data_IF_310619276679
#
_entry.id   IF_310619276679
#
_cell.length_a   1.000
_cell.length_b   1.000
_cell.length_c   1.000
_cell.angle_alpha   90.00
_cell.angle_beta   90.00
_cell.angle_gamma   90.00
#
_symmetry.space_group_name_H-M   'P 1'
#
loop_
_entity.id
_entity.type
_entity.pdbx_description
1 polymer ?
#
# COMPACT_ATOMS: atom_id res chain seq x y z
N UNK A 1 8.12 -6.15 -21.97
CA UNK A 1 7.20 -7.52 -21.02
C UNK A 1 6.96 -7.81 -19.81
N UNK A 2 5.65 -7.69 -19.38
CA UNK A 2 5.07 -7.26 -17.81
C UNK A 2 6.06 -8.30 -16.69
N UNK A 3 6.51 -8.05 -16.38
CA UNK A 3 7.45 -9.06 -15.25
C UNK A 3 7.15 -9.30 -13.56
N UNK A 4 6.34 -8.35 -13.18
CA UNK A 4 6.16 -7.78 -11.83
C UNK A 4 4.73 -7.61 -11.61
N UNK A 5 4.18 -8.12 -10.45
CA UNK A 5 2.77 -8.29 -9.39
C UNK A 5 3.11 -7.20 -8.45
N UNK A 6 1.86 -6.19 -8.26
CA UNK A 6 1.92 -5.44 -7.07
C UNK A 6 0.73 -5.68 -6.02
N UNK A 7 1.11 -5.87 -4.90
CA UNK A 7 0.47 -6.14 -3.75
C UNK A 7 0.10 -4.94 -2.74
N UNK A 8 -1.13 -4.52 -2.98
CA UNK A 8 -1.40 -3.83 -1.57
C UNK A 8 -2.05 -4.27 -0.58
N UNK A 9 -1.41 -3.74 0.74
CA UNK A 9 -2.13 -4.63 2.16
C UNK A 9 -2.18 -3.52 2.91
N UNK A 10 -3.26 -3.63 3.27
CA UNK A 10 -4.19 -2.38 4.07
C UNK A 10 -4.52 -3.27 5.49
N UNK A 11 -3.33 -2.79 6.59
CA UNK A 11 -3.67 -3.48 7.66
C UNK A 11 -4.63 -2.55 8.57
N UNK A 12 -4.45 -3.02 9.74
CA UNK A 12 -5.46 -2.15 11.07
C UNK A 12 -4.52 -0.67 10.83
N UNK A 13 -3.04 -0.93 11.37
CA UNK A 13 -2.27 0.36 11.62
C UNK A 13 -1.24 0.90 10.15
N UNK A 14 -1.52 0.37 9.18
CA UNK A 14 -0.56 0.12 7.98
C UNK A 14 -1.27 -0.19 6.48
N UNK A 15 -0.44 0.32 5.78
CA UNK A 15 -0.57 0.28 4.38
C UNK A 15 0.86 -0.13 3.97
N UNK A 16 1.06 -1.39 3.24
CA UNK A 16 2.31 -1.93 2.23
C UNK A 16 1.56 -1.68 0.98
N UNK A 17 3.06 -1.78 0.44
CA UNK A 17 3.14 -1.88 -1.06
C UNK A 17 4.01 -2.96 -1.24
N UNK A 18 3.49 -4.03 -1.95
CA UNK A 18 5.00 -5.42 -1.85
C UNK A 18 5.03 -5.52 -3.61
N UNK A 19 6.27 -5.57 -3.98
CA UNK A 19 6.35 -6.35 -5.53
C UNK A 19 6.60 -7.50 -5.75
N UNK A 20 6.09 -8.09 -6.36
CA UNK A 20 6.84 -10.18 -6.56
C UNK A 20 7.05 -9.75 -7.65
N UNK A 21 7.73 -10.70 -8.19
CA UNK A 21 8.52 -11.09 -9.53
C UNK A 21 6.80 -12.30 -9.92
N UNK A 22 6.74 -12.42 -10.99
CA UNK A 22 5.69 -13.43 -11.49
C UNK A 22 6.36 -14.94 -11.03
N UNK A 23 7.70 -15.22 -10.86
CA UNK A 23 7.95 -16.37 -10.07
C UNK A 23 7.65 -16.23 -8.58
N UNK A 24 6.81 -15.20 -7.96
CA UNK A 24 6.77 -15.45 -6.39
C UNK A 24 7.72 -14.51 -5.51
N UNK A 25 8.70 -14.21 -6.18
CA UNK A 25 9.86 -13.96 -5.06
C UNK A 25 9.52 -11.94 -4.86
N UNK A 26 9.42 -11.99 -3.84
CA UNK A 26 9.20 -10.81 -3.13
C UNK A 26 10.52 -9.97 -3.47
N UNK A 27 10.63 -8.91 -4.14
CA UNK A 27 11.30 -8.04 -4.81
C UNK A 27 11.68 -6.57 -4.35
N UNK A 28 10.29 -6.14 -3.27
CA UNK A 28 10.45 -4.79 -2.91
C UNK A 28 9.59 -4.39 -2.01
N UNK A 29 9.50 -4.02 -0.91
CA UNK A 29 8.47 -3.42 -0.28
C UNK A 29 8.61 -2.12 0.70
N UNK A 30 7.21 -1.57 0.59
CA UNK A 30 7.18 -0.17 1.24
C UNK A 30 6.02 -0.40 2.13
N UNK A 31 6.57 1.07 3.54
CA UNK A 31 5.16 0.49 4.40
C UNK A 31 5.20 2.42 5.04
N UNK A 32 4.12 2.80 5.11
CA UNK A 32 3.57 3.46 5.88
C UNK A 32 2.41 3.47 6.88
N UNK A 33 3.00 4.05 8.02
CA UNK A 33 1.81 3.82 9.00
C UNK A 33 0.26 4.52 8.98
N UNK A 34 -0.42 4.05 8.86
CA UNK A 34 -1.62 5.20 9.27
C UNK A 34 -2.49 5.41 10.76
N UNK A 35 -3.13 6.22 10.54
CA UNK A 35 -3.64 6.92 11.94
C UNK A 35 -5.32 6.69 11.67
N UNK A 36 -5.61 6.56 12.47
CA UNK A 36 -7.20 6.58 12.79
C UNK A 36 -7.21 7.66 13.96
N UNK A 37 -8.58 8.36 13.59
CA UNK A 37 -8.69 9.79 14.39
C UNK A 37 -9.77 9.86 14.76
N UNK A 38 -10.18 9.98 16.54
CA UNK A 38 -11.13 10.59 16.97
C UNK A 38 -12.15 11.42 16.46
N UNK A 39 -13.35 11.11 16.53
CA UNK A 39 -14.46 12.38 16.03
C UNK A 39 -15.01 13.15 18.06
N UNK A 40 -14.21 14.39 17.82
CA UNK A 40 -14.78 14.71 19.40
C UNK A 40 -16.31 14.50 19.51
N UNK A 41 -17.22 14.81 18.76
CA UNK A 41 -18.63 14.15 19.15
C UNK A 41 -19.13 13.29 19.39
N UNK A 42 -18.06 11.86 18.89
CA UNK A 42 -18.42 10.76 19.63
C UNK A 42 -16.98 10.00 20.24
N UNK A 43 -17.28 10.36 21.37
CA UNK A 43 -15.71 9.38 22.27
C UNK A 43 -15.71 8.25 21.73
N UNK A 44 -14.18 7.80 21.66
CA UNK A 44 -14.32 6.33 21.40
C UNK A 44 -14.53 5.87 20.36
N UNK A 45 -14.45 6.86 19.23
CA UNK A 45 -14.55 6.61 17.62
C UNK A 45 -13.35 6.94 17.23
N UNK A 46 -12.86 5.88 16.13
CA UNK A 46 -12.20 5.64 15.19
C UNK A 46 -12.16 6.21 13.78
N UNK A 47 -12.40 7.54 13.39
CA UNK A 47 -11.89 7.95 11.87
C UNK A 47 -11.17 7.29 11.29
N UNK A 48 -11.63 6.98 9.94
CA UNK A 48 -10.59 6.48 9.12
C UNK A 48 -10.35 7.60 8.06
N UNK A 49 -8.87 8.50 7.91
CA UNK A 49 -8.88 9.75 7.05
C UNK A 49 -8.70 9.04 5.88
N UNK A 50 -9.47 8.72 4.80
CA UNK A 50 -9.88 8.40 3.42
C UNK A 50 -8.82 9.17 2.34
N UNK A 51 -8.72 10.02 2.52
CA UNK A 51 -7.70 11.49 1.95
C UNK A 51 -6.06 11.00 2.24
N UNK A 52 -5.58 11.09 3.60
CA UNK A 52 -4.55 11.37 3.95
C UNK A 52 -4.05 9.96 3.53
N UNK A 53 -4.77 8.88 3.88
CA UNK A 53 -4.29 7.03 4.05
C UNK A 53 -4.20 6.94 2.34
N UNK A 54 -4.82 7.15 1.65
CA UNK A 54 -4.74 7.10 0.14
C UNK A 54 -3.55 7.61 -0.53
N UNK A 55 -3.16 9.00 0.20
CA UNK A 55 -2.26 9.76 -0.46
C UNK A 55 -0.97 8.52 0.12
N UNK A 56 -1.16 8.20 1.44
CA UNK A 56 0.32 6.83 2.02
C UNK A 56 -0.08 5.67 1.19
N UNK A 57 -1.00 5.18 0.64
CA UNK A 57 -1.20 4.31 0.14
C UNK A 57 0.18 5.17 -1.49
N UNK A 58 -0.04 5.68 -1.79
CA UNK A 58 0.63 6.36 -3.16
C UNK A 58 1.49 6.75 -2.77
N UNK A 59 2.20 7.19 -1.89
CA UNK A 59 3.28 7.33 -1.51
C UNK A 59 4.37 6.00 -1.58
N UNK A 60 3.63 4.82 -0.92
CA UNK A 60 4.25 3.36 -1.11
C UNK A 60 4.80 2.62 -2.04
N UNK A 61 3.29 3.20 -2.97
CA UNK A 61 3.66 2.38 -4.32
C UNK A 61 4.73 2.64 -5.31
N UNK A 62 4.93 4.73 -4.99
CA UNK A 62 5.94 5.57 -5.72
C UNK A 62 7.72 4.82 -4.96
N UNK A 63 7.47 4.78 -3.41
CA UNK A 63 8.70 4.04 -3.16
C UNK A 63 9.33 3.05 -3.64
N UNK A 64 8.26 1.85 -3.40
CA UNK A 64 8.66 0.53 -3.70
C UNK A 64 9.11 0.56 -5.49
N UNK A 65 8.69 1.78 -6.31
CA UNK A 65 9.05 1.56 -7.59
C UNK A 65 10.47 2.40 -7.60
N UNK A 66 10.51 3.35 -7.00
CA UNK A 66 11.89 3.83 -6.57
C UNK A 66 13.09 3.07 -6.38
N UNK A 67 12.99 2.21 -5.43
CA UNK A 67 13.70 1.18 -4.29
C UNK A 67 14.24 0.67 -5.46
N UNK A 68 13.07 -0.17 -6.28
CA UNK A 68 13.14 -1.05 -6.96
C UNK A 68 14.02 -1.12 -8.33
N UNK A 69 13.77 0.21 -9.21
CA UNK A 69 14.04 0.86 -10.56
C UNK A 69 12.91 -0.20 -11.60
N UNK A 70 12.04 -0.14 -11.02
CA UNK A 70 11.36 -0.69 -12.06
C UNK A 70 10.68 -0.14 -12.73
N UNK A 71 9.78 0.03 -14.11
CA UNK A 71 9.17 0.69 -14.73
C UNK A 71 7.88 0.14 -14.42
N UNK A 72 6.87 1.41 -14.23
CA UNK A 72 5.32 0.76 -14.01
C UNK A 72 4.80 0.18 -15.41
N UNK A 73 5.26 0.34 -16.57
CA UNK A 73 4.80 -0.77 -17.06
C UNK A 73 4.97 -2.53 -17.31
N UNK A 74 5.80 -2.62 -16.57
CA UNK A 74 6.50 -3.60 -16.42
C UNK A 74 5.33 -4.46 -15.18
N UNK A 75 4.34 -3.60 -14.48
CA UNK A 75 3.57 -4.26 -13.79
C UNK A 75 2.72 -5.35 -15.02
N UNK A 76 2.32 -6.42 -14.29
CA UNK A 76 1.19 -7.28 -14.61
C UNK A 76 0.24 -7.29 -14.45
N UNK A 77 -0.38 -7.15 -12.84
CA UNK A 77 -1.58 -6.86 -12.16
C UNK A 77 -1.04 -6.17 -10.59
N UNK A 78 -2.20 -5.15 -10.51
CA UNK A 78 -2.25 -5.11 -8.85
C UNK A 78 -3.30 -5.58 -8.28
N UNK A 79 -3.09 -6.56 -6.82
CA UNK A 79 -3.92 -7.08 -5.93
C UNK A 79 -4.17 -6.01 -4.67
N UNK A 80 -4.98 -6.11 -4.11
CA UNK A 80 -5.33 -5.57 -2.76
C UNK A 80 -5.94 -6.00 -1.50
N UNK A 81 -5.49 -6.34 -0.38
CA UNK A 81 -5.90 -6.79 0.46
C UNK A 81 -6.57 -6.02 1.73
N UNK A 82 -7.72 -6.15 2.59
CA UNK A 82 -7.82 -5.07 3.58
C UNK A 82 -7.93 -5.74 4.82
N UNK A 83 -8.27 -5.11 5.72
CA UNK A 83 -8.65 -5.58 6.86
C UNK A 83 -10.43 -5.71 7.23
N UNK A 84 -10.70 -6.70 7.98
CA UNK A 84 -12.36 -6.55 8.14
C UNK A 84 -12.54 -6.20 9.35
#
# INVERSE_FOLDING_TARGET
MRKYLLALDAGTGSIRAVLFSVDGEQVGVAQREWEHHEDPRWPGSMDFDWVTNWQLALDCIKEVLAKTSIDPKEIAGISTTCMR
#
